data_IF_420106468518
#
_entry.id   IF_420106468518
#
_cell.length_a   1.000
_cell.length_b   1.000
_cell.length_c   1.000
_cell.angle_alpha   90.00
_cell.angle_beta   90.00
_cell.angle_gamma   90.00
#
_symmetry.space_group_name_H-M   'P 1'
#
loop_
_entity.id
_entity.type
_entity.pdbx_description
1 polymer ?
#
# COMPACT_ATOMS: atom_id res chain seq x y z
N UNK A 1 -78.14 -8.73 31.28
CA UNK A 1 -78.89 -7.20 31.09
C UNK A 1 -77.92 -6.36 30.56
N UNK A 2 -78.45 -5.45 29.15
CA UNK A 2 -77.50 -4.61 28.47
C UNK A 2 -77.53 -3.45 29.48
N UNK A 3 -76.64 -2.01 29.20
CA UNK A 3 -76.84 -1.82 27.63
C UNK A 3 -75.56 -1.24 26.91
N UNK A 4 -75.59 -0.79 25.35
CA UNK A 4 -75.02 -0.47 24.74
C UNK A 4 -74.89 1.40 24.69
N UNK A 5 -73.46 1.83 24.28
CA UNK A 5 -73.51 2.77 23.35
C UNK A 5 -71.91 2.66 22.50
N UNK A 6 -72.55 2.99 20.78
CA UNK A 6 -71.72 3.12 20.50
C UNK A 6 -70.94 4.68 20.29
N UNK A 7 -69.72 5.05 19.81
CA UNK A 7 -69.28 6.31 19.19
C UNK A 7 -67.71 6.11 18.16
N UNK A 8 -68.46 6.15 17.19
CA UNK A 8 -67.04 6.01 15.94
C UNK A 8 -66.48 7.39 15.54
N UNK A 9 -65.18 7.69 15.45
CA UNK A 9 -64.69 8.92 15.01
C UNK A 9 -62.99 8.45 14.41
N UNK A 10 -63.40 8.52 12.77
CA UNK A 10 -61.94 8.44 12.07
C UNK A 10 -61.19 9.72 12.46
N UNK A 11 -59.60 9.02 12.26
CA UNK A 11 -58.40 9.88 12.54
C UNK A 11 -57.37 8.86 11.88
N UNK A 12 -57.08 9.20 11.00
CA UNK A 12 -55.69 9.27 10.19
C UNK A 12 -54.89 8.49 10.54
N UNK A 13 -54.43 7.62 9.53
CA UNK A 13 -53.11 6.66 9.57
C UNK A 13 -52.19 7.81 9.20
N UNK A 14 -50.55 7.38 10.04
CA UNK A 14 -49.58 8.21 9.77
C UNK A 14 -48.59 6.94 8.87
N UNK A 15 -47.61 7.53 7.64
CA UNK A 15 -47.25 6.90 7.02
C UNK A 15 -45.76 6.12 8.32
N UNK A 16 -45.72 4.97 8.08
CA UNK A 16 -44.28 3.86 8.91
C UNK A 16 -43.49 3.95 7.75
N UNK A 17 -42.79 5.37 7.93
CA UNK A 17 -41.42 5.19 7.23
C UNK A 17 -40.93 3.77 7.93
N UNK A 18 -40.38 2.96 6.68
CA UNK A 18 -39.33 2.20 7.07
C UNK A 18 -37.67 2.68 7.46
N UNK A 19 -37.66 3.32 8.35
CA UNK A 19 -36.61 3.26 9.09
C UNK A 19 -35.36 2.09 9.43
N UNK A 20 -34.90 1.56 7.95
CA UNK A 20 -33.39 0.88 7.96
C UNK A 20 -32.52 1.66 9.31
N UNK A 21 -33.26 1.00 10.25
CA UNK A 21 -32.00 1.28 11.50
C UNK A 21 -31.14 -0.08 11.34
N UNK A 22 -30.23 0.03 10.25
CA UNK A 22 -28.88 -0.26 9.61
C UNK A 22 -28.16 0.13 11.53
N UNK A 23 -28.06 -0.72 12.07
CA UNK A 23 -27.05 -0.87 14.21
C UNK A 23 -25.76 -0.47 13.43
N UNK A 24 -25.58 0.60 14.10
CA UNK A 24 -23.84 1.37 14.10
C UNK A 24 -22.93 0.01 14.75
N UNK A 25 -23.23 -0.77 15.09
CA UNK A 25 -22.15 -2.22 15.32
C UNK A 25 -22.26 -3.25 14.09
N UNK A 26 -22.88 -3.13 13.32
CA UNK A 26 -22.46 -3.66 12.15
C UNK A 26 -21.56 -3.36 11.36
N UNK A 27 -21.45 -2.02 10.94
CA UNK A 27 -21.09 -1.20 9.92
C UNK A 27 -19.25 -0.99 10.43
N UNK A 28 -19.24 -0.94 11.49
CA UNK A 28 -17.73 -0.79 12.68
C UNK A 28 -17.44 -1.95 12.43
N UNK A 29 -17.80 -3.05 12.74
CA UNK A 29 -17.18 -4.59 12.58
C UNK A 29 -17.01 -4.83 10.73
N UNK A 30 -17.52 -4.27 9.91
CA UNK A 30 -17.04 -4.53 8.90
C UNK A 30 -16.13 -3.71 8.07
N UNK A 31 -15.85 -2.71 8.88
CA UNK A 31 -14.97 -1.78 8.18
C UNK A 31 -13.82 -2.63 8.95
N UNK A 32 -13.73 -2.55 10.42
CA UNK A 32 -12.81 -3.19 11.06
C UNK A 32 -11.98 -4.53 10.16
N UNK A 33 -12.67 -5.36 9.71
CA UNK A 33 -12.24 -6.68 9.24
C UNK A 33 -11.73 -6.61 7.56
N UNK A 34 -12.04 -5.76 6.75
CA UNK A 34 -11.74 -4.75 5.98
C UNK A 34 -10.46 -4.21 5.78
N UNK A 35 -10.15 -3.78 6.90
CA UNK A 35 -8.38 -2.47 6.94
C UNK A 35 -7.65 -3.60 7.48
N UNK A 36 -8.05 -4.73 8.49
CA UNK A 36 -7.23 -5.73 8.85
C UNK A 36 -6.74 -6.54 7.97
N UNK A 37 -7.63 -7.20 6.72
CA UNK A 37 -7.57 -7.80 5.10
C UNK A 37 -6.48 -7.01 4.28
N UNK A 38 -6.82 -5.97 4.04
CA UNK A 38 -6.08 -5.06 3.58
C UNK A 38 -4.51 -4.60 4.06
N UNK A 39 -4.18 -4.30 5.30
CA UNK A 39 -3.20 -4.09 5.87
C UNK A 39 -2.52 -5.67 5.69
N UNK A 40 -2.52 -6.48 5.87
CA UNK A 40 -2.39 -7.95 5.77
C UNK A 40 -1.43 -8.19 4.87
N UNK A 41 -2.34 -7.77 3.32
CA UNK A 41 -2.06 -7.83 1.76
C UNK A 41 -1.21 -6.52 1.44
N UNK A 42 -1.32 -5.81 2.03
CA UNK A 42 0.05 -4.81 1.71
C UNK A 42 0.94 -4.81 2.10
N UNK A 43 1.32 -6.02 3.50
CA UNK A 43 2.41 -6.10 4.34
C UNK A 43 3.12 -7.72 3.40
N UNK A 44 2.42 -8.13 2.75
CA UNK A 44 2.64 -9.40 1.96
C UNK A 44 3.57 -8.99 0.70
N UNK A 45 2.64 -8.07 0.10
CA UNK A 45 3.24 -7.90 -1.36
C UNK A 45 4.19 -6.30 -1.01
N UNK A 46 4.72 -5.77 -0.06
CA UNK A 46 5.30 -5.32 -0.19
C UNK A 46 6.58 -5.50 0.08
N UNK A 47 6.97 -6.97 0.52
CA UNK A 47 7.86 -7.90 0.49
C UNK A 47 8.32 -8.44 -0.39
N UNK A 48 7.18 -9.22 -1.12
CA UNK A 48 7.35 -10.19 -2.27
C UNK A 48 7.91 -9.33 -3.59
N UNK A 49 7.48 -7.60 -3.65
CA UNK A 49 7.27 -6.92 -5.28
C UNK A 49 8.60 -7.14 -5.33
N UNK A 50 9.49 -6.31 -3.97
CA UNK A 50 11.14 -5.80 -3.72
C UNK A 50 11.78 -6.94 -3.93
N UNK A 51 11.47 -8.34 -3.81
CA UNK A 51 12.45 -9.55 -4.64
C UNK A 51 11.88 -10.05 -5.57
N UNK A 52 11.01 -9.81 -6.33
CA UNK A 52 10.98 -10.23 -7.94
C UNK A 52 11.35 -8.76 -8.42
N UNK A 53 11.73 -7.60 -8.24
CA UNK A 53 12.17 -6.39 -8.69
C UNK A 53 13.84 -6.54 -8.76
N UNK A 54 14.65 -6.98 -7.11
CA UNK A 54 15.84 -7.13 -7.26
C UNK A 54 16.33 -8.24 -8.36
N UNK A 55 15.48 -9.64 -8.18
CA UNK A 55 15.96 -10.72 -9.24
C UNK A 55 15.79 -10.59 -10.40
N UNK A 56 14.51 -10.14 -11.25
CA UNK A 56 14.73 -9.67 -12.78
C UNK A 56 15.47 -8.70 -13.17
N UNK A 57 15.49 -7.37 -12.07
CA UNK A 57 16.57 -6.55 -12.19
C UNK A 57 17.98 -7.02 -12.77
N UNK A 58 18.63 -7.79 -11.51
CA UNK A 58 19.67 -8.52 -11.51
C UNK A 58 20.30 -9.46 -12.37
N UNK A 59 19.10 -10.44 -12.68
CA UNK A 59 19.28 -11.11 -13.94
C UNK A 59 19.45 -10.82 -15.28
N UNK A 60 18.33 -9.69 -15.54
CA UNK A 60 18.68 -9.07 -17.30
C UNK A 60 18.99 -7.56 -17.46
N UNK A 61 20.08 -7.20 -16.39
CA UNK A 61 20.71 -6.42 -16.20
C UNK A 61 21.57 -5.86 -17.55
N UNK A 62 22.28 -6.63 -18.60
CA UNK A 62 22.66 -6.71 -20.17
C UNK A 62 22.26 -6.85 -20.84
N UNK A 63 20.81 -7.27 -20.88
CA UNK A 63 19.48 -7.94 -22.15
C UNK A 63 18.69 -6.82 -22.15
N UNK A 64 19.15 -5.68 -21.97
CA UNK A 64 18.72 -4.35 -22.43
C UNK A 64 19.43 -3.18 -23.21
N UNK A 65 19.68 -3.38 -24.27
CA UNK A 65 20.38 -2.20 -25.06
C UNK A 65 19.84 -0.84 -25.42
N UNK A 66 18.76 -0.64 -25.59
CA UNK A 66 18.11 0.52 -25.46
C UNK A 66 17.99 1.42 -24.40
N UNK A 67 18.05 1.21 -23.46
CA UNK A 67 17.89 1.96 -21.94
C UNK A 67 18.64 0.76 -20.62
N UNK A 68 19.92 0.64 -20.14
CA UNK A 68 20.75 0.23 -18.67
C UNK A 68 19.78 0.76 -17.79
N UNK A 69 18.67 2.02 -17.60
CA UNK A 69 18.28 2.43 -16.68
C UNK A 69 17.00 1.98 -16.05
N UNK A 70 16.52 1.28 -16.74
CA UNK A 70 15.29 0.34 -16.18
C UNK A 70 15.93 -0.83 -15.58
N UNK A 71 16.81 -1.75 -15.75
CA UNK A 71 17.05 -2.52 -14.62
C UNK A 71 17.85 -2.10 -13.57
N UNK A 72 18.56 -1.52 -13.73
CA UNK A 72 18.70 0.07 -12.55
C UNK A 72 17.86 0.37 -11.69
N UNK A 73 16.77 0.80 -12.12
CA UNK A 73 15.70 1.47 -11.67
C UNK A 73 15.19 0.36 -10.60
N UNK A 74 14.92 -0.87 -11.81
CA UNK A 74 14.48 -1.72 -10.38
C UNK A 74 15.04 -2.62 -9.57
N UNK A 75 16.52 -2.74 -10.00
CA UNK A 75 17.55 -3.22 -8.59
C UNK A 75 17.50 -2.35 -7.66
N UNK A 76 17.33 -0.91 -7.90
CA UNK A 76 17.38 0.33 -6.46
C UNK A 76 15.78 0.28 -5.72
N UNK A 77 15.38 0.05 -6.60
CA UNK A 77 13.25 0.15 -5.80
C UNK A 77 13.58 -0.84 -5.08
N UNK A 78 14.04 -1.77 -5.59
CA UNK A 78 13.97 -3.57 -4.55
C UNK A 78 14.70 -3.64 -3.62
N UNK A 79 15.74 -3.14 -3.96
CA UNK A 79 17.23 -3.09 -2.63
C UNK A 79 17.08 -2.39 -1.57
N UNK A 80 16.03 -0.51 -1.84
CA UNK A 80 15.70 -0.23 -0.75
C UNK A 80 14.94 -0.54 -0.14
N UNK A 81 13.75 -1.04 -0.70
CA UNK A 81 12.49 -1.85 -0.02
C UNK A 81 12.78 -2.73 0.94
N UNK A 82 13.68 -3.53 0.49
CA UNK A 82 14.54 -4.99 1.17
C UNK A 82 15.21 -4.22 2.16
N UNK A 83 15.93 -3.56 2.22
CA UNK A 83 16.94 -2.98 3.39
C UNK A 83 16.16 -2.16 4.49
N UNK A 84 14.93 -1.45 3.82
CA UNK A 84 14.33 -0.75 4.92
C UNK A 84 13.58 -1.49 5.75
N UNK A 85 12.92 -2.81 5.14
CA UNK A 85 12.17 -3.89 6.04
C UNK A 85 13.50 -4.37 6.93
N UNK A 86 14.44 -4.65 6.36
CA UNK A 86 15.62 -5.60 7.19
C UNK A 86 16.42 -4.60 8.26
N UNK A 87 16.32 -3.74 8.36
CA UNK A 87 16.77 -2.36 8.89
C UNK A 87 15.87 -2.38 10.19
N UNK A 88 14.36 -1.91 9.90
CA UNK A 88 13.55 -2.50 11.02
C UNK A 88 13.12 -3.39 11.61
N UNK A 89 13.78 -5.20 11.48
CA UNK A 89 13.38 -6.19 11.91
C UNK A 89 15.11 -6.37 13.03
N UNK A 90 16.03 -5.42 12.72
CA UNK A 90 17.49 -5.35 13.10
C UNK A 90 17.26 -4.62 14.19
N UNK A 91 16.73 -3.28 14.31
CA UNK A 91 15.99 -2.83 15.07
C UNK A 91 15.44 -3.24 16.31
N UNK A 92 14.40 -4.04 15.60
CA UNK A 92 13.53 -4.63 16.66
C UNK A 92 14.22 -5.65 17.26
N UNK A 93 14.82 -6.59 16.76
CA UNK A 93 15.30 -7.72 17.86
C UNK A 93 16.15 -7.03 18.82
N UNK A 94 17.11 -5.85 18.53
CA UNK A 94 18.17 -5.35 19.65
C UNK A 94 17.49 -4.98 20.48
N UNK A 95 16.35 -4.03 20.26
CA UNK A 95 15.26 -3.41 21.18
C UNK A 95 15.16 -4.93 21.99
N UNK A 96 14.61 -5.43 21.54
CA UNK A 96 14.34 -6.41 22.35
C UNK A 96 15.36 -7.21 23.19
N UNK A 97 16.77 -7.35 23.08
CA UNK A 97 17.75 -7.75 23.41
C UNK A 97 17.82 -6.81 24.25
N UNK A 98 17.93 -5.71 24.63
CA UNK A 98 17.64 -4.50 25.16
C UNK A 98 17.24 -4.27 26.64
N UNK A 99 15.77 -4.68 26.17
CA UNK A 99 14.77 -4.43 27.29
C UNK A 99 15.28 -5.20 28.65
N UNK A 100 15.82 -6.36 28.94
CA UNK A 100 16.58 -7.17 29.55
C UNK A 100 17.12 -5.79 31.19
N UNK A 101 17.34 -4.78 30.94
CA UNK A 101 17.65 -3.56 31.28
C UNK A 101 17.05 -2.37 31.22
N UNK A 102 16.23 -2.43 32.89
CA UNK A 102 14.96 -1.55 33.08
C UNK A 102 15.20 -0.16 33.48
N UNK A 103 16.03 0.60 33.26
CA UNK A 103 16.37 1.92 33.49
C UNK A 103 16.43 2.95 32.39
N UNK A 104 17.32 2.06 30.88
CA UNK A 104 17.44 3.13 29.86
C UNK A 104 16.29 2.40 28.88
N UNK A 105 15.30 1.85 29.30
CA UNK A 105 14.23 1.47 28.19
C UNK A 105 13.89 2.45 28.04
N UNK A 106 13.20 3.83 28.29
CA UNK A 106 12.65 4.88 27.49
C UNK A 106 13.27 5.91 26.51
N UNK A 107 14.80 5.75 26.46
CA UNK A 107 16.38 6.39 26.22
C UNK A 107 16.20 5.77 24.51
N UNK A 108 16.57 4.78 24.78
CA UNK A 108 16.47 3.60 23.39
C UNK A 108 15.27 3.64 22.83
N UNK A 109 13.59 3.17 23.33
CA UNK A 109 12.74 3.45 22.53
C UNK A 109 12.80 4.34 21.65
N UNK A 110 13.13 5.99 22.01
CA UNK A 110 12.38 6.78 21.66
C UNK A 110 13.67 7.61 20.64
N UNK A 111 14.81 6.61 21.16
CA UNK A 111 15.58 6.88 20.25
C UNK A 111 15.45 5.96 19.12
N UNK A 112 15.26 5.00 18.95
CA UNK A 112 14.93 3.82 17.69
C UNK A 112 13.59 4.47 17.20
N UNK A 113 12.90 4.87 17.84
CA UNK A 113 11.25 4.94 17.10
C UNK A 113 12.03 6.22 16.33
N UNK A 114 12.81 7.58 16.54
CA UNK A 114 13.28 8.79 16.26
C UNK A 114 13.77 8.16 14.68
N UNK A 115 15.10 7.36 14.96
CA UNK A 115 15.75 6.95 14.08
C UNK A 115 15.09 6.15 13.04
N UNK A 116 14.36 5.24 13.43
CA UNK A 116 13.10 4.53 11.82
C UNK A 116 12.35 5.73 11.43
N UNK A 117 11.69 6.54 11.85
CA UNK A 117 11.01 7.47 11.59
C UNK A 117 11.16 8.50 10.74
N UNK A 118 12.80 8.87 11.36
CA UNK A 118 13.48 9.29 10.18
C UNK A 118 14.02 8.95 8.96
N UNK A 119 14.58 7.94 9.21
CA UNK A 119 14.92 6.63 7.99
C UNK A 119 13.90 6.69 7.17
N UNK A 120 12.66 6.04 7.54
CA UNK A 120 11.26 6.36 7.01
C UNK A 120 11.15 7.22 5.77
N UNK A 121 11.02 8.28 6.34
CA UNK A 121 10.68 9.82 5.64
C UNK A 121 11.67 9.91 4.20
N UNK A 122 13.04 9.54 4.90
CA UNK A 122 14.20 9.98 4.03
C UNK A 122 13.86 8.99 3.03
N UNK A 123 13.69 7.62 3.31
CA UNK A 123 13.97 6.36 2.31
C UNK A 123 12.78 6.43 1.19
N UNK A 124 11.39 7.17 2.24
CA UNK A 124 10.09 6.94 1.41
C UNK A 124 10.10 8.27 0.35
N UNK A 125 10.79 9.77 0.56
CA UNK A 125 11.02 10.42 -0.06
C UNK A 125 11.63 10.27 -1.36
N UNK A 126 12.98 9.36 -1.42
CA UNK A 126 13.75 8.81 -2.24
C UNK A 126 13.32 8.20 -3.34
N UNK A 127 12.76 6.07 -2.43
CA UNK A 127 11.36 6.02 -3.37
C UNK A 127 10.42 6.17 -4.27
N UNK A 128 9.94 7.61 -3.52
CA UNK A 128 8.49 8.11 -4.24
C UNK A 128 9.61 9.18 -5.50
N UNK A 129 10.58 10.02 -5.61
CA UNK A 129 11.29 10.32 -6.67
C UNK A 129 11.88 9.57 -7.85
N UNK A 130 12.51 8.13 -6.98
CA UNK A 130 13.23 7.38 -8.00
C UNK A 130 11.83 6.72 -8.63
N UNK A 131 10.81 6.46 -8.38
CA UNK A 131 9.11 5.96 -8.81
C UNK A 131 8.96 6.98 -10.20
N UNK A 132 9.29 7.89 -9.78
CA UNK A 132 8.91 9.07 -10.95
C UNK A 132 10.10 8.73 -11.92
N UNK A 133 10.89 8.49 -11.88
CA UNK A 133 12.07 8.52 -12.71
C UNK A 133 11.74 7.29 -13.63
N UNK A 134 11.60 6.03 -12.79
CA UNK A 134 11.04 4.58 -13.35
C UNK A 134 10.45 5.04 -14.20
N UNK A 135 8.82 5.71 -14.04
CA UNK A 135 7.76 6.05 -14.70
C UNK A 135 7.89 6.84 -15.85
N UNK A 136 9.11 8.05 -15.92
CA UNK A 136 9.90 8.49 -17.08
C UNK A 136 10.40 7.48 -18.06
N UNK A 137 11.49 6.78 -17.45
CA UNK A 137 12.17 6.08 -18.17
C UNK A 137 11.78 4.32 -18.94
N UNK A 138 10.40 4.11 -18.16
CA UNK A 138 9.72 2.74 -18.66
C UNK A 138 9.10 3.11 -20.22
N UNK A 139 7.65 4.12 -19.68
CA UNK A 139 7.38 5.12 -20.31
C UNK A 139 7.65 5.58 -21.60
N UNK A 140 8.90 6.31 -21.95
CA UNK A 140 9.51 7.04 -22.77
C UNK A 140 10.07 6.03 -24.21
N UNK A 141 10.04 4.78 -23.61
CA UNK A 141 10.75 3.72 -24.45
C UNK A 141 9.38 3.10 -25.27
N UNK A 142 8.23 3.29 -24.20
CA UNK A 142 7.41 2.09 -24.91
C UNK A 142 6.78 2.14 -26.35
N UNK A 143 7.17 3.05 -27.57
CA UNK A 143 6.72 3.32 -28.80
C UNK A 143 8.03 2.52 -29.40
N UNK A 144 9.25 2.20 -29.00
CA UNK A 144 10.47 2.29 -29.48
C UNK A 144 10.97 1.23 -29.56
N UNK A 145 11.51 0.40 -27.83
CA UNK A 145 11.44 -0.55 -27.73
C UNK A 145 10.82 -2.15 -28.56
N UNK A 146 12.18 -2.95 -28.92
CA UNK A 146 11.84 -4.01 -30.13
C UNK A 146 12.51 -5.73 -29.36
N UNK A 147 11.84 -6.48 -29.54
CA UNK A 147 11.77 -7.67 -28.41
C UNK A 147 12.32 -9.44 -29.55
N UNK A 148 12.55 -9.25 -30.82
CA UNK A 148 12.82 -10.14 -31.30
C UNK A 148 14.57 -10.35 -31.63
N UNK A 149 15.21 -8.90 -31.73
CA UNK A 149 16.33 -8.85 -32.16
C UNK A 149 17.28 -8.03 -30.86
N UNK A 150 18.18 -9.45 -30.55
CA UNK A 150 18.95 -8.85 -29.85
C UNK A 150 20.49 -8.05 -30.17
N UNK A 151 20.26 -7.81 -31.89
CA UNK A 151 21.69 -6.76 -32.41
C UNK A 151 20.70 -5.80 -31.99
N UNK A 152 19.54 -5.10 -32.50
CA UNK A 152 18.97 -4.38 -32.94
C UNK A 152 19.17 -3.59 -31.16
N UNK A 153 19.41 -2.01 -31.35
CA UNK A 153 19.90 -0.93 -30.53
C UNK A 153 18.93 -1.13 -30.14
N UNK A 154 17.53 -1.14 -30.48
CA UNK A 154 16.72 -0.69 -29.82
C UNK A 154 15.75 -1.93 -28.52
N UNK A 155 16.54 -2.79 -28.56
CA UNK A 155 16.53 -4.06 -27.63
C UNK A 155 16.22 -4.43 -26.62
N UNK A 156 15.07 -4.62 -26.34
CA UNK A 156 15.12 -5.11 -24.61
C UNK A 156 14.37 -5.94 -24.41
N UNK A 157 14.78 -7.43 -23.22
CA UNK A 157 14.58 -8.47 -23.33
C UNK A 157 12.64 -8.45 -22.29
N UNK A 158 12.50 -9.66 -23.32
CA UNK A 158 10.27 -9.18 -23.06
C UNK A 158 10.02 -9.11 -21.54
N UNK A 159 10.93 -9.92 -20.70
CA UNK A 159 10.98 -10.36 -19.28
C UNK A 159 10.78 -9.22 -18.44
N UNK A 160 12.19 -8.67 -18.87
CA UNK A 160 12.53 -7.53 -18.08
C UNK A 160 11.44 -6.30 -18.52
N UNK A 161 11.33 -5.73 -19.29
CA UNK A 161 10.21 -4.82 -20.08
C UNK A 161 8.95 -4.61 -19.41
N UNK A 162 7.95 -6.15 -19.69
CA UNK A 162 6.75 -6.55 -19.37
C UNK A 162 6.62 -6.58 -17.91
N UNK A 163 7.82 -7.03 -16.98
CA UNK A 163 7.82 -6.80 -15.48
C UNK A 163 7.63 -5.63 -15.05
N UNK A 164 8.85 -4.86 -15.67
CA UNK A 164 9.26 -3.28 -15.38
C UNK A 164 7.58 -2.58 -15.34
N UNK A 165 7.39 -2.88 -16.72
CA UNK A 165 5.18 -1.83 -16.64
C UNK A 165 4.52 -2.50 -15.55
N UNK A 166 4.68 -3.86 -15.60
CA UNK A 166 3.37 -4.39 -15.03
C UNK A 166 3.74 -3.99 -13.30
N UNK A 167 4.56 -4.06 -12.58
CA UNK A 167 4.95 -3.71 -11.39
C UNK A 167 4.83 -2.32 -11.57
N UNK A 168 5.54 -0.96 -11.97
CA UNK A 168 4.96 0.08 -12.53
C UNK A 168 3.00 0.21 -12.03
N UNK A 169 2.53 -0.22 -13.28
CA UNK A 169 1.21 -0.08 -13.30
C UNK A 169 0.58 -0.89 -11.38
N UNK A 170 1.04 -2.16 -11.25
CA UNK A 170 0.47 -2.44 -9.81
C UNK A 170 0.66 -1.35 -9.28
N UNK A 171 2.09 -0.69 -8.81
CA UNK A 171 2.42 0.24 -7.83
C UNK A 171 1.41 1.68 -7.67
N UNK A 172 1.20 1.67 -9.04
CA UNK A 172 0.49 3.29 -9.29
C UNK A 172 -1.14 2.58 -8.07
N UNK A 173 -1.89 1.83 -8.65
CA UNK A 173 -3.12 1.13 -8.72
C UNK A 173 -2.88 0.93 -7.04
N UNK A 174 -1.85 0.29 -5.93
CA UNK A 174 -2.00 0.42 -4.63
C UNK A 174 -1.81 1.27 -4.63
N UNK A 175 -0.87 2.42 -5.12
CA UNK A 175 -0.64 3.91 -4.17
C UNK A 175 -2.49 4.61 -4.34
N UNK A 176 -3.20 4.45 -5.80
CA UNK A 176 -4.61 4.99 -5.29
C UNK A 176 -4.87 4.21 -4.71
N UNK A 177 -5.34 3.33 -4.52
CA UNK A 177 -6.06 2.32 -3.34
C UNK A 177 -5.64 2.62 -2.24
N UNK A 178 -4.57 2.76 -1.78
CA UNK A 178 -3.98 3.40 -0.60
C UNK A 178 -4.74 4.96 -0.07
N UNK A 179 -4.45 5.76 -1.14
CA UNK A 179 -5.24 7.17 -1.00
C UNK A 179 -6.51 6.89 -0.83
N UNK A 180 -7.37 6.71 -1.09
CA UNK A 180 -8.88 6.17 -1.17
C UNK A 180 -9.07 5.61 -0.09
N UNK A 181 -8.27 4.43 0.67
CA UNK A 181 -8.70 3.90 1.73
C UNK A 181 -8.38 4.74 2.93
N UNK A 182 -7.40 5.29 2.66
CA UNK A 182 -7.25 6.79 3.78
C UNK A 182 -8.22 7.69 4.09
N UNK A 183 -8.31 8.40 3.08
CA UNK A 183 -9.56 8.97 2.86
C UNK A 183 -10.49 8.76 3.64
N UNK A 184 -11.02 7.65 2.94
CA UNK A 184 -12.60 7.05 3.42
C UNK A 184 -12.56 6.52 4.89
N UNK A 185 -11.16 6.63 5.59
CA UNK A 185 -11.06 5.97 6.83
C UNK A 185 -11.18 7.44 7.58
N UNK A 186 -10.60 8.70 7.24
CA UNK A 186 -10.81 9.81 8.08
C UNK A 186 -12.21 10.78 7.74
N UNK A 187 -12.98 10.27 6.66
CA UNK A 187 -14.18 10.70 6.70
C UNK A 187 -14.89 10.04 7.53
N UNK A 188 -14.86 8.61 7.31
CA UNK A 188 -15.77 8.12 8.61
C UNK A 188 -15.86 8.31 9.97
N UNK A 189 -14.84 8.27 10.64
CA UNK A 189 -13.89 8.69 11.54
C UNK A 189 -14.11 10.46 12.41
N UNK A 190 -14.44 10.86 11.01
CA UNK A 190 -14.34 12.42 11.25
C UNK A 190 -16.17 13.06 11.39
N UNK A 191 -17.14 12.04 11.01
CA UNK A 191 -18.45 11.96 11.62
C UNK A 191 -18.51 11.75 12.92
N UNK A 192 -17.66 11.39 13.95
CA UNK A 192 -18.30 11.00 14.96
C UNK A 192 -17.99 11.59 16.67
N UNK A 193 -17.29 13.49 16.15
CA UNK A 193 -17.11 13.89 17.42
C UNK A 193 -18.23 15.00 16.86
#
# INVERSE_FOLDING_TARGET
>A
MNPTQIEGTSETAPLRSTSNTVSPLSMTAAGRTFGTTYILVSSLLGSIIPLIQLIIGAYYREDCTIDQRIPTYMIVSGACGLAMTGFTILLSIVFMCFISDSTALHIIATCSLCLTIVSTIILSAFLFIWFIFGCIWVFSIRDKVEFHDRLNPNYCEPVLYKSAFALLVIMIIWSILQCCFSCFRQCCTGRSN
#
